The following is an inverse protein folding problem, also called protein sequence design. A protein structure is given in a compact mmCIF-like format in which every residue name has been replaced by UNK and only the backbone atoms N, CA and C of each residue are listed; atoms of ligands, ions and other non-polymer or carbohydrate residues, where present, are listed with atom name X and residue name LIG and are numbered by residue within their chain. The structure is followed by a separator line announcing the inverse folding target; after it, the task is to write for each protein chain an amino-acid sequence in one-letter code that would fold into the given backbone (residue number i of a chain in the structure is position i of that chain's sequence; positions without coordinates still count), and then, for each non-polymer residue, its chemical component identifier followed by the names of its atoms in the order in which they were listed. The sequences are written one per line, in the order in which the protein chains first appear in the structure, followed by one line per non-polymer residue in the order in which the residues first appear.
data_IF_079375220016
#
_entry.id   IF_079375220016
#
_cell.length_a   1.000
_cell.length_b   1.000
_cell.length_c   1.000
_cell.angle_alpha   90.00
_cell.angle_beta   90.00
_cell.angle_gamma   90.00
#
_symmetry.space_group_name_H-M   'P 1'
#
loop_
_entity.id
_entity.type
_entity.pdbx_description
1 polymer ?
#
# COMPACT_ATOMS: atom_id res chain seq x y z
N UNK A 1 -33.17 29.62 -28.17
CA UNK A 1 -32.00 29.23 -27.96
C UNK A 1 -32.26 29.23 -26.49
N UNK A 2 -31.80 27.70 -26.00
CA UNK A 2 -31.34 27.05 -24.19
C UNK A 2 -30.41 28.35 -23.45
N UNK A 3 -30.65 29.14 -22.60
CA UNK A 3 -29.82 29.80 -21.78
C UNK A 3 -29.45 28.87 -21.05
N UNK A 4 -28.14 28.79 -21.12
CA UNK A 4 -26.88 28.16 -21.01
C UNK A 4 -26.36 28.47 -19.78
N UNK A 5 -26.16 28.39 -18.25
CA UNK A 5 -25.05 28.77 -16.84
C UNK A 5 -23.92 28.10 -17.19
N UNK A 6 -23.11 29.28 -17.25
CA UNK A 6 -21.48 29.51 -16.95
C UNK A 6 -21.16 29.18 -15.82
N UNK A 7 -20.76 27.70 -15.20
CA UNK A 7 -20.23 27.79 -13.54
C UNK A 7 -18.55 27.58 -13.72
N UNK A 8 -18.12 28.25 -12.88
CA UNK A 8 -16.33 28.28 -12.73
C UNK A 8 -16.31 27.52 -11.10
N UNK A 9 -15.93 26.12 -11.27
CA UNK A 9 -15.51 24.94 -10.41
C UNK A 9 -13.87 25.38 -10.40
N UNK A 10 -13.76 24.69 -9.41
CA UNK A 10 -12.23 24.78 -8.77
C UNK A 10 -12.05 23.48 -7.88
N UNK A 11 -11.20 22.61 -8.16
CA UNK A 11 -10.41 21.29 -7.55
C UNK A 11 -10.37 21.59 -5.94
N UNK A 12 -10.62 21.10 -5.26
CA UNK A 12 -10.41 21.29 -3.69
C UNK A 12 -8.69 21.20 -3.75
N UNK A 13 -8.07 22.14 -2.82
CA UNK A 13 -6.70 22.08 -3.09
C UNK A 13 -5.79 22.64 -4.48
N UNK A 14 -6.45 22.70 -5.46
CA UNK A 14 -6.38 23.25 -6.89
C UNK A 14 -6.32 24.65 -6.63
N UNK A 15 -5.16 25.34 -8.14
CA UNK A 15 -4.99 26.58 -7.67
C UNK A 15 -5.46 27.10 -9.36
N UNK A 16 -5.94 26.28 -10.28
CA UNK A 16 -6.59 26.53 -11.60
C UNK A 16 -8.55 26.69 -11.26
N UNK A 17 -8.53 27.09 -11.74
CA UNK A 17 -10.12 27.38 -11.98
C UNK A 17 -10.82 26.72 -13.43
N UNK A 18 -11.89 26.34 -13.74
CA UNK A 18 -11.96 25.49 -15.00
C UNK A 18 -13.58 25.76 -15.34
N UNK A 19 -13.84 26.63 -16.63
CA UNK A 19 -15.40 26.46 -16.63
C UNK A 19 -16.34 25.29 -17.29
N UNK A 20 -17.61 25.22 -16.82
CA UNK A 20 -18.17 24.33 -17.18
C UNK A 20 -19.99 25.00 -17.22
N UNK A 21 -20.53 24.61 -18.72
CA UNK A 21 -21.82 25.48 -19.20
C UNK A 21 -23.09 24.31 -18.91
N UNK A 22 -24.00 24.76 -18.72
CA UNK A 22 -24.94 23.44 -18.12
C UNK A 22 -26.37 24.09 -18.31
N UNK A 23 -27.48 23.25 -18.51
CA UNK A 23 -28.75 23.95 -18.33
C UNK A 23 -28.99 24.20 -17.20
N UNK A 24 -29.75 25.17 -16.13
CA UNK A 24 -30.10 25.44 -15.30
C UNK A 24 -31.15 24.73 -14.72
N UNK A 25 -32.05 24.35 -15.84
CA UNK A 25 -33.24 23.11 -15.28
C UNK A 25 -32.54 21.93 -15.19
N UNK A 26 -31.28 21.44 -14.93
CA UNK A 26 -30.78 20.08 -14.76
C UNK A 26 -30.21 20.27 -13.37
N UNK A 27 -30.13 19.29 -12.78
CA UNK A 27 -29.62 19.17 -11.48
C UNK A 27 -28.42 18.85 -11.08
N UNK A 28 -28.11 19.07 -9.89
CA UNK A 28 -26.48 18.34 -9.39
C UNK A 28 -25.78 17.41 -9.85
N UNK A 29 -26.36 16.27 -10.03
CA UNK A 29 -26.22 15.17 -10.79
C UNK A 29 -25.57 14.84 -11.86
N UNK A 30 -26.11 15.83 -12.76
CA UNK A 30 -25.81 16.07 -13.95
C UNK A 30 -24.55 17.17 -14.16
N UNK A 31 -24.38 18.27 -13.24
CA UNK A 31 -23.61 18.96 -12.78
C UNK A 31 -22.54 17.84 -12.58
N UNK A 32 -22.12 16.70 -11.57
CA UNK A 32 -21.16 16.06 -10.95
C UNK A 32 -20.39 15.36 -12.39
N UNK A 33 -21.40 14.92 -13.52
CA UNK A 33 -21.15 13.67 -14.24
C UNK A 33 -20.18 14.99 -15.45
N UNK A 34 -20.62 15.98 -15.32
CA UNK A 34 -19.88 17.11 -16.82
C UNK A 34 -18.67 17.57 -16.18
N UNK A 35 -18.82 17.87 -14.68
CA UNK A 35 -17.62 18.15 -14.24
C UNK A 35 -16.67 17.10 -14.27
N UNK A 36 -16.84 15.41 -14.56
CA UNK A 36 -15.72 14.48 -14.87
C UNK A 36 -15.79 14.44 -15.70
N UNK A 37 -16.29 14.45 -17.06
CA UNK A 37 -16.53 14.72 -18.06
C UNK A 37 -15.28 15.56 -18.98
N UNK A 38 -15.30 17.43 -18.16
CA UNK A 38 -14.23 17.82 -18.65
C UNK A 38 -12.99 17.64 -17.60
N UNK A 39 -13.24 16.91 -16.82
CA UNK A 39 -11.99 16.89 -15.92
C UNK A 39 -11.23 15.33 -16.07
N UNK A 40 -11.58 15.03 -16.99
CA UNK A 40 -11.83 12.92 -17.27
C UNK A 40 -10.27 12.32 -16.65
N UNK A 41 -9.03 13.06 -17.11
CA UNK A 41 -7.59 12.95 -16.38
C UNK A 41 -8.20 12.82 -14.96
N UNK A 42 -8.48 13.94 -14.47
CA UNK A 42 -7.91 14.35 -12.61
C UNK A 42 -9.03 13.25 -11.91
N UNK A 43 -10.04 13.19 -12.69
CA UNK A 43 -10.87 12.22 -11.80
C UNK A 43 -11.92 10.60 -12.92
N UNK A 44 -10.06 10.60 -13.48
CA UNK A 44 -10.55 8.63 -14.14
C UNK A 44 -10.71 8.24 -13.33
N UNK A 45 -10.26 8.15 -11.36
CA UNK A 45 -10.33 7.21 -10.58
C UNK A 45 -11.45 7.32 -9.54
N UNK A 46 -12.87 8.46 -9.74
CA UNK A 46 -13.40 8.68 -8.69
C UNK A 46 -14.68 8.47 -9.63
N UNK A 47 -15.97 7.71 -9.32
CA UNK A 47 -17.42 8.36 -9.62
C UNK A 47 -17.84 9.69 -9.73
N UNK A 48 -18.56 9.82 -10.55
CA UNK A 48 -19.25 11.16 -10.52
C UNK A 48 -20.46 11.37 -9.47
N UNK A 49 -20.80 10.51 -8.70
CA UNK A 49 -21.42 10.29 -7.86
C UNK A 49 -20.59 10.71 -6.35
N UNK A 50 -19.81 10.18 -6.36
CA UNK A 50 -18.62 9.89 -4.95
C UNK A 50 -18.21 11.75 -4.66
N UNK A 51 -18.00 12.73 -5.99
CA UNK A 51 -17.79 14.15 -6.20
C UNK A 51 -18.72 14.82 -5.33
N UNK A 52 -18.20 15.29 -4.12
CA UNK A 52 -18.61 16.65 -3.45
C UNK A 52 -18.52 17.77 -3.50
N UNK A 53 -19.46 18.01 -4.16
CA UNK A 53 -19.53 20.52 -5.11
C UNK A 53 -20.12 20.80 -3.60
N UNK A 54 -19.09 21.85 -3.79
CA UNK A 54 -19.82 22.92 -2.54
C UNK A 54 -19.74 24.29 -3.35
N UNK A 55 -21.24 24.85 -3.36
CA UNK A 55 -21.63 26.33 -3.83
C UNK A 55 -20.64 27.05 -2.72
N UNK A 56 -19.70 28.52 -3.58
CA UNK A 56 -19.31 28.75 -2.81
C UNK A 56 -19.37 30.37 -3.62
N UNK A 57 -18.94 31.64 -3.14
CA UNK A 57 -18.63 33.02 -3.71
C UNK A 57 -17.53 33.56 -3.45
N UNK A 58 -16.34 32.81 -4.45
CA UNK A 58 -14.37 33.12 -4.09
C UNK A 58 -14.56 34.19 -5.07
N UNK A 59 -14.10 35.31 -5.11
CA UNK A 59 -13.91 36.18 -6.28
C UNK A 59 -12.28 36.42 -6.54
N UNK A 60 -11.76 35.81 -7.97
CA UNK A 60 -10.73 35.51 -8.42
C UNK A 60 -9.78 36.48 -8.03
N UNK A 61 -10.27 37.74 -7.48
CA UNK A 61 -9.01 38.60 -7.66
C UNK A 61 -8.52 38.96 -5.70
N UNK A 62 -9.17 38.06 -5.36
CA UNK A 62 -8.66 37.51 -4.09
C UNK A 62 -7.56 36.57 -4.22
N UNK A 63 -7.62 35.47 -5.05
CA UNK A 63 -6.16 34.03 -5.45
C UNK A 63 -4.92 35.23 -6.15
N UNK A 64 -4.12 35.39 -5.40
CA UNK A 64 -2.87 36.11 -6.02
C UNK A 64 -2.53 34.68 -6.78
N UNK A 65 -1.82 34.86 -8.06
CA UNK A 65 -1.43 33.88 -8.83
C UNK A 65 -0.21 32.71 -7.69
N UNK A 66 -0.81 31.63 -7.98
CA UNK A 66 -0.49 30.89 -6.55
C UNK A 66 -0.41 30.27 -5.47
N UNK A 67 -1.67 31.35 -4.97
CA UNK A 67 -2.39 30.64 -3.82
C UNK A 67 -3.28 29.53 -3.80
N UNK A 68 -2.90 28.56 -2.72
CA UNK A 68 -3.88 27.42 -2.59
C UNK A 68 -4.71 28.25 -1.63
N UNK A 69 -6.22 28.01 -2.01
CA UNK A 69 -7.56 27.92 -1.76
C UNK A 69 -7.57 27.10 -0.70
N UNK A 70 -7.07 27.64 1.00
CA UNK A 70 -7.91 26.79 1.83
C UNK A 70 -9.02 26.77 2.28
N UNK A 71 -9.65 25.74 2.00
CA UNK A 71 -11.06 25.10 1.92
C UNK A 71 -11.76 25.36 3.18
N UNK A 72 -11.24 24.96 4.35
CA UNK A 72 -11.58 25.31 5.86
C UNK A 72 -11.59 27.20 5.89
N UNK A 73 -10.60 28.12 5.07
CA UNK A 73 -10.63 29.46 5.37
C UNK A 73 -12.03 29.51 4.55
N UNK A 74 -12.83 29.20 3.99
CA UNK A 74 -14.14 30.03 3.17
C UNK A 74 -15.40 29.75 3.90
N UNK A 75 -15.38 31.38 4.74
CA UNK A 75 -16.93 31.17 5.83
C UNK A 75 -18.10 30.98 5.38
N UNK A 76 -18.00 31.03 4.00
CA UNK A 76 -19.34 30.70 3.29
C UNK A 76 -19.54 29.75 2.31
N UNK A 77 -19.37 28.49 2.43
CA UNK A 77 -19.92 27.20 1.74
C UNK A 77 -20.94 26.61 1.93
N UNK A 78 -21.81 26.22 1.15
CA UNK A 78 -22.82 25.22 1.23
C UNK A 78 -22.85 24.03 0.35
N UNK A 79 -23.00 22.72 0.76
CA UNK A 79 -23.02 21.74 0.75
C UNK A 79 -24.26 21.49 -0.56
N UNK A 80 -23.84 20.59 -1.89
CA UNK A 80 -25.14 20.73 -2.72
C UNK A 80 -25.28 19.23 -3.07
N UNK A 81 -26.82 18.98 -2.95
CA UNK A 81 -27.11 17.89 -2.87
C UNK A 81 -27.44 17.12 -4.32
N UNK A 82 -27.11 16.27 -4.64
CA UNK A 82 -27.23 15.83 -6.32
C UNK A 82 -29.04 15.76 -7.13
N UNK A 83 -29.97 15.71 -5.86
CA UNK A 83 -31.46 16.06 -6.08
C UNK A 83 -31.35 17.63 -6.15
N UNK A 84 -31.04 18.43 -5.70
CA UNK A 84 -31.18 20.14 -6.05
C UNK A 84 -31.05 20.31 -7.30
N UNK A 85 -31.98 21.34 -7.83
CA UNK A 85 -31.90 21.73 -9.18
C UNK A 85 -30.99 23.12 -9.25
N UNK A 86 -30.31 22.90 -10.71
CA UNK A 86 -29.38 24.30 -10.75
C UNK A 86 -30.02 25.62 -10.65
N UNK A 87 -31.52 25.87 -10.70
CA UNK A 87 -32.29 26.68 -11.22
C UNK A 87 -32.81 27.30 -9.56
N UNK A 88 -32.66 26.35 -8.84
CA UNK A 88 -32.85 27.18 -7.13
C UNK A 88 -31.78 27.52 -6.48
N UNK A 89 -30.44 26.69 -6.66
CA UNK A 89 -29.35 27.00 -5.96
C UNK A 89 -28.11 28.22 -6.87
N UNK A 90 -28.97 28.53 -8.21
CA UNK A 90 -28.57 30.05 -8.86
C UNK A 90 -29.27 30.78 -9.35
N UNK A 91 -30.44 30.77 -8.33
CA UNK A 91 -31.38 31.70 -8.52
C UNK A 91 -31.10 33.06 -9.57
N UNK A 92 -29.79 33.79 -8.97
CA UNK A 92 -29.47 35.36 -10.51
C UNK A 92 -28.08 34.72 -10.61
N UNK A 93 -27.94 35.05 -11.50
CA UNK A 93 -26.94 35.04 -12.66
C UNK A 93 -25.11 35.03 -12.02
N UNK A 94 -24.33 34.03 -11.70
CA UNK A 94 -23.38 33.70 -11.06
C UNK A 94 -22.08 35.12 -11.30
N UNK A 95 -22.05 35.82 -10.52
CA UNK A 95 -21.39 37.00 -11.09
C UNK A 95 -19.88 36.57 -11.63
N UNK A 96 -19.15 37.25 -12.49
CA UNK A 96 -17.95 37.28 -13.25
C UNK A 96 -17.26 37.20 -12.22
N UNK A 97 -15.78 36.63 -13.09
CA UNK A 97 -14.73 36.28 -11.90
C UNK A 97 -14.88 35.92 -10.87
N UNK A 98 -15.67 35.25 -10.25
CA UNK A 98 -15.83 34.12 -9.09
C UNK A 98 -15.93 33.06 -9.40
N UNK A 99 -15.35 32.20 -8.31
CA UNK A 99 -15.59 30.91 -8.58
C UNK A 99 -16.92 30.69 -7.59
N UNK A 100 -17.68 29.60 -8.35
CA UNK A 100 -18.87 29.40 -7.93
C UNK A 100 -19.16 28.17 -7.41
N UNK A 101 -18.18 27.16 -7.64
CA UNK A 101 -18.18 25.63 -7.18
C UNK A 101 -16.51 25.17 -6.89
N UNK A 102 -16.69 24.90 -5.42
CA UNK A 102 -15.36 23.35 -5.28
C UNK A 102 -15.40 22.31 -5.17
N UNK A 103 -15.19 21.73 -6.17
CA UNK A 103 -15.00 19.87 -6.36
C UNK A 103 -14.28 19.45 -5.10
N UNK A 104 -14.84 18.95 -4.41
CA UNK A 104 -14.43 17.93 -3.13
C UNK A 104 -14.28 16.57 -3.64
N UNK A 105 -13.02 15.68 -3.50
CA UNK A 105 -12.94 14.49 -3.79
C UNK A 105 -13.45 14.00 -2.06
N UNK A 106 -13.76 12.44 -2.37
CA UNK A 106 -13.91 11.51 -0.98
C UNK A 106 -13.01 12.01 0.09
N UNK A 107 -13.36 12.56 1.27
CA UNK A 107 -12.25 12.68 2.15
C UNK A 107 -11.15 11.50 2.62
N UNK A 108 -10.24 11.26 2.73
CA UNK A 108 -9.59 10.94 3.87
C UNK A 108 -10.41 10.16 4.94
N UNK A 109 -11.06 11.10 5.97
CA UNK A 109 -12.28 10.87 6.81
C UNK A 109 -12.84 9.10 6.93
N UNK A 110 -13.29 9.51 5.29
CA UNK A 110 -14.03 7.70 4.65
C UNK A 110 -13.78 7.14 4.66
N UNK A 111 -12.41 7.18 4.19
CA UNK A 111 -11.54 5.88 3.76
C UNK A 111 -10.74 5.29 5.41
N UNK A 112 -10.60 6.32 5.92
CA UNK A 112 -9.71 5.97 7.13
C UNK A 112 -10.96 5.34 8.26
N UNK A 113 -12.26 6.06 8.37
CA UNK A 113 -13.65 5.13 8.85
C UNK A 113 -13.64 3.66 8.67
N UNK A 114 -13.21 3.46 7.16
CA UNK A 114 -13.51 2.41 6.37
C UNK A 114 -12.70 1.35 7.10
N UNK A 115 -11.23 1.60 7.12
CA UNK A 115 -9.91 0.45 7.64
C UNK A 115 -10.75 0.43 9.00
N UNK A 116 -10.98 1.68 9.80
CA UNK A 116 -10.85 1.64 10.75
C UNK A 116 -12.04 0.41 11.75
N UNK A 117 -13.12 0.71 10.85
CA UNK A 117 -14.15 -0.98 10.78
C UNK A 117 -13.68 -2.11 11.07
N UNK A 118 -12.83 -2.33 9.53
CA UNK A 118 -12.19 -3.51 8.81
C UNK A 118 -11.22 -3.93 10.19
N UNK A 119 -10.46 -3.02 10.67
CA UNK A 119 -9.02 -3.30 11.56
C UNK A 119 -9.96 -3.82 13.19
N UNK A 120 -10.96 -2.92 13.65
CA UNK A 120 -11.93 -3.22 15.09
C UNK A 120 -12.22 -4.45 14.97
N UNK A 121 -12.91 -4.73 13.66
CA UNK A 121 -13.28 -6.39 13.66
C UNK A 121 -12.20 -7.35 13.46
N UNK A 122 -11.14 -7.25 12.67
CA UNK A 122 -10.19 -7.82 12.44
C UNK A 122 -9.13 -7.89 13.43
N UNK A 123 -8.70 -7.23 14.51
CA UNK A 123 -8.15 -7.09 15.31
C UNK A 123 -9.14 -7.16 16.73
N UNK A 124 -10.37 -7.22 16.96
CA UNK A 124 -10.83 -7.76 17.98
C UNK A 124 -10.44 -8.31 18.94
N UNK A 125 -10.80 -7.94 20.26
CA UNK A 125 -9.88 -8.32 21.43
C UNK A 125 -9.90 -9.87 21.90
N UNK A 126 -10.93 -11.00 21.31
CA UNK A 126 -10.85 -12.29 21.31
C UNK A 126 -11.11 -12.89 20.31
N UNK A 127 -10.45 -12.21 19.18
CA UNK A 127 -10.33 -12.65 17.92
C UNK A 127 -9.40 -14.01 17.87
N UNK A 128 -9.18 -14.67 17.37
CA UNK A 128 -8.31 -15.85 17.25
C UNK A 128 -6.71 -15.30 16.40
N UNK A 129 -6.51 -14.43 15.94
CA UNK A 129 -5.33 -13.32 15.28
C UNK A 129 -5.23 -12.43 16.48
N UNK A 130 -5.53 -11.87 17.02
CA UNK A 130 -5.69 -10.79 17.72
C UNK A 130 -4.87 -11.60 19.38
N UNK A 131 -5.03 -12.58 19.65
CA UNK A 131 -5.36 -13.54 20.78
C UNK A 131 -3.49 -14.15 20.40
N UNK A 132 -3.54 -14.95 19.09
CA UNK A 132 -2.17 -15.36 19.04
C UNK A 132 -1.17 -13.94 18.68
N UNK A 133 -1.16 -12.77 17.95
CA UNK A 133 -0.26 -11.76 17.81
C UNK A 133 0.00 -11.31 19.40
N UNK A 134 -0.86 -10.80 20.17
CA UNK A 134 -0.71 -10.25 21.25
C UNK A 134 0.10 -11.87 22.29
N UNK A 135 -0.05 -12.92 21.95
CA UNK A 135 0.66 -14.29 22.34
C UNK A 135 2.10 -14.03 22.08
N UNK A 136 2.20 -13.89 21.05
CA UNK A 136 3.58 -14.20 20.39
C UNK A 136 4.24 -12.66 20.10
N UNK A 137 3.84 -11.82 19.74
CA UNK A 137 4.80 -10.23 20.40
C UNK A 137 5.07 -10.12 21.69
N UNK A 138 4.30 -10.90 22.91
CA UNK A 138 4.94 -10.97 24.13
C UNK A 138 6.06 -11.86 24.18
N UNK A 139 6.52 -12.74 23.45
CA UNK A 139 7.63 -13.61 23.44
C UNK A 139 7.44 -14.79 23.77
N UNK A 140 6.07 -15.24 24.08
CA UNK A 140 5.44 -16.10 23.92
C UNK A 140 5.36 -16.81 23.05
N UNK A 141 4.88 -18.47 22.50
CA UNK A 141 5.37 -19.20 21.58
C UNK A 141 7.19 -19.95 21.19
N UNK A 142 6.97 -21.07 20.60
CA UNK A 142 8.66 -21.49 20.34
C UNK A 142 8.14 -21.13 18.78
N UNK A 143 9.04 -19.85 18.54
CA UNK A 143 9.65 -19.35 17.28
C UNK A 143 9.85 -20.62 16.44
N UNK A 144 9.54 -21.22 14.81
CA UNK A 144 9.82 -22.27 14.78
C UNK A 144 11.51 -22.50 14.50
N UNK A 145 11.04 -23.52 15.72
CA UNK A 145 12.82 -24.05 15.98
C UNK A 145 13.20 -24.70 14.44
N UNK A 146 14.33 -24.21 14.47
CA UNK A 146 15.29 -24.24 13.31
C UNK A 146 15.90 -26.13 14.11
N UNK A 147 14.80 -26.91 14.76
CA UNK A 147 14.78 -28.08 14.96
C UNK A 147 13.84 -29.11 14.50
N UNK A 148 12.77 -28.34 13.96
CA UNK A 148 11.87 -29.16 13.47
C UNK A 148 11.80 -29.78 12.22
N UNK A 149 11.83 -31.08 11.84
CA UNK A 149 11.67 -31.64 10.68
C UNK A 149 10.55 -31.12 10.06
N UNK A 150 10.93 -31.12 8.94
CA UNK A 150 9.99 -29.95 7.39
C UNK A 150 9.49 -31.37 6.19
N UNK A 151 8.96 -31.91 6.02
CA UNK A 151 8.77 -32.56 4.74
C UNK A 151 9.16 -32.12 3.24
N UNK A 152 9.74 -32.55 2.69
CA UNK A 152 10.12 -32.23 1.50
C UNK A 152 11.44 -31.48 1.55
N UNK A 153 12.28 -30.99 2.53
CA UNK A 153 13.90 -30.25 2.41
C UNK A 153 14.56 -31.70 2.63
N UNK A 154 15.95 -31.05 1.97
CA UNK A 154 17.18 -32.18 2.55
C UNK A 154 17.63 -31.75 3.71
N UNK A 155 17.57 -32.73 4.77
CA UNK A 155 18.04 -33.16 5.82
C UNK A 155 19.51 -32.55 6.22
N UNK A 156 20.10 -31.60 6.80
CA UNK A 156 21.03 -30.91 6.62
C UNK A 156 21.23 -31.69 8.87
N UNK A 157 23.09 -31.69 9.17
CA UNK A 157 23.23 -32.47 10.04
C UNK A 157 23.90 -31.27 10.68
N UNK A 158 23.68 -30.77 11.78
CA UNK A 158 25.19 -29.68 12.47
C UNK A 158 26.25 -31.08 12.94
N UNK A 159 27.33 -30.91 12.37
CA UNK A 159 28.58 -31.58 12.53
C UNK A 159 28.94 -31.25 14.04
N UNK A 160 28.72 -31.84 14.71
CA UNK A 160 29.89 -31.65 16.11
C UNK A 160 29.08 -31.49 17.27
N UNK A 161 27.39 -31.36 17.22
CA UNK A 161 26.52 -31.58 18.31
C UNK A 161 25.53 -32.79 19.04
N UNK A 162 26.74 -34.17 19.42
CA UNK A 162 25.90 -34.98 19.54
C UNK A 162 25.16 -35.58 18.83
N UNK A 163 24.49 -36.28 19.52
CA UNK A 163 23.16 -37.34 18.96
C UNK A 163 22.16 -36.95 18.48
N UNK A 164 21.11 -37.25 17.03
CA UNK A 164 20.43 -36.52 16.71
C UNK A 164 19.18 -36.41 17.32
N UNK A 165 18.73 -35.17 17.09
CA UNK A 165 17.21 -34.28 17.73
C UNK A 165 16.71 -35.20 16.77
N UNK A 166 15.36 -35.53 17.36
CA UNK A 166 14.30 -36.15 16.63
C UNK A 166 13.74 -35.96 15.34
N UNK A 167 13.63 -34.18 15.47
CA UNK A 167 13.70 -33.44 14.23
C UNK A 167 14.35 -32.61 13.96
N UNK A 168 15.01 -32.02 12.92
CA UNK A 168 16.24 -31.38 11.77
C UNK A 168 15.67 -29.83 11.30
N UNK A 169 16.51 -28.95 11.82
CA UNK A 169 16.03 -27.75 11.03
C UNK A 169 15.98 -27.81 9.95
N UNK A 170 14.78 -26.71 9.35
CA UNK A 170 15.13 -26.19 7.37
C UNK A 170 16.46 -25.44 7.72
N UNK A 171 17.40 -25.70 6.60
CA UNK A 171 18.66 -24.71 6.14
C UNK A 171 18.36 -22.86 6.20
N UNK A 172 17.18 -22.67 5.96
CA UNK A 172 16.62 -21.48 5.75
C UNK A 172 16.03 -20.56 7.23
N UNK A 173 16.08 -21.45 7.84
CA UNK A 173 16.20 -21.04 9.21
C UNK A 173 16.88 -20.82 10.16
N UNK A 174 18.07 -22.14 10.10
CA UNK A 174 19.08 -22.33 11.35
C UNK A 174 20.15 -21.06 11.23
N UNK A 175 20.05 -21.08 12.20
CA UNK A 175 20.76 -19.75 13.21
C UNK A 175 20.99 -18.58 11.88
N UNK A 176 19.53 -17.75 12.02
CA UNK A 176 19.20 -16.60 11.68
C UNK A 176 19.64 -16.33 12.72
N UNK A 177 20.52 -14.64 12.51
CA UNK A 177 20.39 -13.56 13.67
C UNK A 177 18.89 -12.99 14.38
N UNK A 178 19.16 -13.09 15.08
CA UNK A 178 18.51 -11.62 15.92
C UNK A 178 19.45 -10.65 16.78
N UNK A 179 18.25 -9.48 16.77
CA UNK A 179 19.04 -8.15 17.00
C UNK A 179 18.94 -8.12 18.88
N UNK A 180 18.01 -9.00 19.30
CA UNK A 180 18.63 -9.21 20.93
C UNK A 180 19.65 -10.00 20.94
N UNK A 181 20.62 -11.13 20.35
CA UNK A 181 21.87 -11.46 20.47
C UNK A 181 23.06 -10.67 21.04
N UNK A 182 23.57 -10.80 21.93
CA UNK A 182 25.18 -9.62 22.39
C UNK A 182 25.88 -10.87 20.93
N UNK A 183 26.03 -11.50 20.35
CA UNK A 183 27.08 -12.48 19.99
C UNK A 183 27.44 -12.25 18.83
N UNK A 184 28.16 -11.21 18.32
CA UNK A 184 28.40 -10.28 16.91
C UNK A 184 29.30 -11.47 16.58
N UNK A 185 30.17 -12.58 16.92
CA UNK A 185 30.78 -12.91 16.40
C UNK A 185 30.53 -14.18 15.43
N UNK A 186 29.18 -14.26 15.43
CA UNK A 186 28.40 -15.10 14.19
C UNK A 186 27.83 -14.70 13.30
N UNK A 187 28.05 -13.50 12.89
CA UNK A 187 27.78 -12.82 11.33
C UNK A 187 28.15 -12.99 10.22
N UNK A 188 28.11 -14.10 10.24
CA UNK A 188 29.00 -14.75 8.78
C UNK A 188 27.42 -15.18 7.76
N UNK A 189 27.18 -13.69 7.53
CA UNK A 189 26.04 -13.68 6.93
C UNK A 189 25.98 -13.54 5.42
N UNK A 190 25.38 -14.27 4.57
CA UNK A 190 25.55 -14.81 3.25
C UNK A 190 24.80 -12.76 3.29
N UNK A 191 24.01 -12.66 3.72
CA UNK A 191 23.12 -11.35 3.31
C UNK A 191 24.13 -9.79 3.88
N UNK A 192 25.71 -10.10 3.86
CA UNK A 192 26.70 -9.01 4.10
C UNK A 192 26.68 -8.27 2.71
N UNK A 193 27.10 -8.90 1.60
CA UNK A 193 26.65 -8.52 0.00
C UNK A 193 25.48 -7.53 -0.49
N UNK A 194 24.74 -7.86 0.44
CA UNK A 194 23.31 -7.30 -0.01
C UNK A 194 23.31 -6.25 0.80
N UNK A 195 23.46 -5.86 2.10
CA UNK A 195 23.74 -4.65 3.09
C UNK A 195 24.68 -3.35 2.42
N UNK A 196 26.19 -4.38 2.08
CA UNK A 196 26.74 -3.32 1.66
C UNK A 196 26.33 -2.73 0.32
N UNK A 197 25.45 -3.51 -0.84
CA UNK A 197 25.09 -3.12 -1.65
C UNK A 197 23.58 -1.60 -1.34
N UNK A 198 22.63 -2.17 0.02
CA UNK A 198 21.86 -1.22 0.14
C UNK A 198 22.58 -0.36 0.88
N UNK A 199 23.52 0.21 1.17
CA UNK A 199 23.99 1.13 2.03
C UNK A 199 24.88 1.76 0.72
N UNK A 200 25.83 1.17 -0.26
CA UNK A 200 26.49 1.97 -1.07
C UNK A 200 25.36 2.83 -2.51
N UNK A 201 24.79 2.11 -2.30
CA UNK A 201 23.16 2.70 -3.52
C UNK A 201 21.89 3.33 -2.61
N UNK A 202 21.78 4.36 -2.52
CA UNK A 202 21.00 5.57 -2.36
C UNK A 202 19.74 5.26 -3.40
N UNK A 203 20.08 4.22 -4.17
CA UNK A 203 18.34 3.54 -4.89
C UNK A 203 17.56 2.68 -4.67
N UNK A 204 16.34 3.37 -4.68
CA UNK A 204 14.98 2.69 -4.15
C UNK A 204 14.94 1.53 -4.61
N UNK A 205 15.14 0.48 -5.74
CA UNK A 205 15.23 -0.34 -6.36
C UNK A 205 16.69 -1.17 -6.91
N UNK A 206 16.74 -2.27 -6.02
CA UNK A 206 17.77 -3.20 -5.57
C UNK A 206 17.32 -4.79 -6.44
N UNK A 207 18.05 -4.71 -7.39
CA UNK A 207 17.60 -6.48 -8.27
C UNK A 207 18.75 -7.11 -7.26
N UNK A 208 18.52 -8.27 -6.96
CA UNK A 208 19.37 -9.39 -6.32
C UNK A 208 19.07 -10.77 -7.79
N UNK A 209 20.22 -10.54 -7.92
CA UNK A 209 20.21 -12.28 -9.26
C UNK A 209 20.92 -13.42 -8.56
N UNK A 210 20.53 -14.06 -8.87
CA UNK A 210 21.29 -15.77 -8.64
C UNK A 210 20.87 -16.70 -8.99
N UNK A 211 21.63 -17.73 -9.20
CA UNK A 211 21.23 -19.52 -9.70
C UNK A 211 20.11 -19.84 -8.64
N UNK A 212 19.30 -20.70 -9.12
CA UNK A 212 18.35 -21.44 -8.07
C UNK A 212 19.45 -21.94 -6.96
N UNK A 213 18.91 -22.11 -5.92
CA UNK A 213 19.50 -22.84 -4.87
C UNK A 213 20.69 -22.08 -4.25
N UNK A 214 21.09 -21.02 -4.95
CA UNK A 214 22.28 -20.21 -4.20
C UNK A 214 22.13 -19.56 -2.80
N UNK A 215 20.94 -19.61 -2.52
CA UNK A 215 20.80 -18.78 -1.08
C UNK A 215 20.35 -17.20 -1.01
N UNK A 216 19.16 -16.93 -2.18
CA UNK A 216 18.90 -15.75 -2.59
C UNK A 216 18.03 -15.31 -1.44
N UNK A 217 17.05 -16.32 -1.33
CA UNK A 217 15.81 -16.12 -0.15
C UNK A 217 16.30 -16.17 1.31
N UNK A 218 17.63 -16.92 1.63
CA UNK A 218 17.90 -17.45 2.91
C UNK A 218 18.57 -15.78 3.10
N UNK A 219 19.44 -15.44 2.39
CA UNK A 219 20.15 -14.03 2.37
C UNK A 219 19.47 -12.55 2.61
N UNK A 220 18.21 -13.03 1.97
CA UNK A 220 17.05 -11.41 2.18
C UNK A 220 16.32 -11.96 3.48
N UNK A 221 16.21 -13.26 3.91
CA UNK A 221 15.60 -13.36 4.86
C UNK A 221 16.76 -13.15 6.15
N UNK A 222 17.89 -13.22 6.42
CA UNK A 222 18.80 -13.22 7.55
C UNK A 222 18.99 -11.55 7.57
N UNK A 223 18.96 -10.46 5.96
CA UNK A 223 18.71 -8.97 6.18
C UNK A 223 17.54 -8.56 6.66
N UNK A 224 16.23 -8.85 6.59
CA UNK A 224 15.19 -8.50 7.39
C UNK A 224 15.27 -9.15 8.84
N UNK A 225 15.56 -9.92 9.39
CA UNK A 225 15.83 -10.35 10.74
C UNK A 225 16.82 -9.73 11.10
N UNK A 226 17.62 -8.65 10.52
CA UNK A 226 18.79 -8.05 10.96
C UNK A 226 18.00 -6.43 10.51
N UNK A 227 16.80 -6.18 9.98
CA UNK A 227 15.99 -4.55 9.30
C UNK A 227 15.09 -4.94 9.26
N UNK A 228 14.44 -3.59 9.89
CA UNK A 228 12.49 -3.50 9.48
C UNK A 228 12.37 -3.15 8.31
N UNK A 229 12.01 -4.32 7.57
CA UNK A 229 11.15 -4.66 6.63
C UNK A 229 10.26 -5.15 6.03
N UNK A 230 9.73 -5.41 4.85
CA UNK A 230 8.74 -6.70 4.41
C UNK A 230 9.06 -7.89 3.92
N UNK A 231 8.60 -8.99 3.51
CA UNK A 231 8.63 -9.77 3.09
C UNK A 231 7.21 -10.29 1.70
N UNK A 232 7.38 -10.40 0.90
CA UNK A 232 6.39 -10.44 -0.01
C UNK A 232 7.06 -11.66 -0.89
N UNK A 233 6.31 -12.92 -1.06
CA UNK A 233 6.51 -14.26 -1.95
C UNK A 233 5.71 -13.81 -3.21
N UNK A 234 6.41 -13.61 -4.27
CA UNK A 234 5.27 -14.13 -5.27
C UNK A 234 4.92 -15.26 -5.83
N UNK A 235 4.98 -16.61 -5.39
CA UNK A 235 5.00 -17.90 -5.66
C UNK A 235 3.96 -18.70 -4.45
N UNK A 236 3.39 -19.31 -5.18
CA UNK A 236 3.06 -20.67 -3.65
C UNK A 236 3.42 -21.72 -3.60
N UNK A 237 4.50 -21.89 -3.84
CA UNK A 237 5.41 -23.35 -3.49
C UNK A 237 6.52 -22.79 -2.63
N UNK A 238 6.53 -21.49 -2.63
CA UNK A 238 7.66 -21.25 -1.17
C UNK A 238 6.99 -20.34 -0.21
N UNK A 239 7.86 -19.98 0.66
CA UNK A 239 7.39 -20.05 2.00
C UNK A 239 7.06 -18.21 1.59
N UNK A 240 5.91 -17.72 2.52
CA UNK A 240 5.47 -16.38 2.33
C UNK A 240 4.13 -16.37 3.22
N UNK A 241 2.98 -15.36 2.60
CA UNK A 241 1.38 -15.06 2.50
C UNK A 241 1.21 -15.35 1.24
N UNK A 242 0.52 -15.78 0.59
CA UNK A 242 -0.67 -15.90 -0.43
C UNK A 242 -0.96 -14.32 -0.53
N UNK A 243 -1.06 -13.18 0.36
CA UNK A 243 -1.19 -12.05 -0.23
C UNK A 243 -0.70 -11.46 -2.26
N UNK A 244 0.71 -11.70 -2.62
CA UNK A 244 0.49 -11.54 -3.68
C UNK A 244 0.35 -12.57 -4.54
N UNK A 245 -0.44 -13.65 -4.04
CA UNK A 245 -1.04 -14.74 -5.24
C UNK A 245 -2.27 -14.22 -5.93
N UNK A 246 -3.09 -13.56 -4.47
CA UNK A 246 -4.27 -12.93 -4.17
C UNK A 246 -4.55 -11.92 -5.11
N UNK A 247 -3.17 -11.23 -4.96
CA UNK A 247 -2.89 -9.72 -5.86
C UNK A 247 -3.18 -10.27 -7.25
N UNK A 248 -2.56 -10.89 -7.45
CA UNK A 248 -2.00 -11.77 -9.31
C UNK A 248 -3.59 -12.16 -9.39
N UNK A 249 -4.08 -13.00 -8.70
CA UNK A 249 -5.57 -13.88 -8.67
C UNK A 249 -6.26 -12.12 -9.50
N UNK A 250 -6.39 -11.39 -8.29
CA UNK A 250 -7.06 -10.29 -8.48
C UNK A 250 -7.43 -9.12 -9.91
N UNK A 251 -5.74 -9.11 -9.99
CA UNK A 251 -5.69 -8.62 -11.44
C UNK A 251 -5.52 -9.42 -12.75
N UNK A 252 -5.46 -10.48 -12.27
CA UNK A 252 -5.79 -11.52 -13.96
C UNK A 252 -6.96 -11.53 -13.86
N UNK A 253 -8.24 -11.27 -12.96
CA UNK A 253 -9.64 -11.39 -13.37
C UNK A 253 -10.39 -10.10 -13.95
N UNK A 254 -9.63 -8.92 -13.53
CA UNK A 254 -9.99 -7.96 -13.41
C UNK A 254 -9.25 -7.56 -15.17
N UNK A 255 -8.19 -8.24 -15.39
CA UNK A 255 -8.10 -8.21 -17.03
C UNK A 255 -8.57 -9.11 -17.80
N UNK A 256 -9.02 -10.16 -17.32
CA UNK A 256 -10.15 -10.64 -17.82
C UNK A 256 -11.45 -10.33 -17.96
N UNK A 257 -11.94 -9.39 -17.55
CA UNK A 257 -13.65 -9.08 -17.18
C UNK A 257 -13.33 -7.51 -18.03
N UNK A 258 -12.24 -6.45 -18.14
CA UNK A 258 -11.98 -5.61 -18.96
C UNK A 258 -11.77 -6.01 -20.12
N UNK A 259 -11.50 -7.06 -20.32
CA UNK A 259 -10.92 -7.15 -22.39
C UNK A 259 -11.96 -7.05 -23.19
N UNK A 260 -11.60 -6.24 -23.79
CA UNK A 260 -12.18 -5.98 -25.26
C UNK A 260 -11.78 -6.53 -26.54
N UNK A 261 -12.53 -6.75 -27.67
CA UNK A 261 -11.77 -7.30 -28.78
C UNK A 261 -10.55 -6.63 -29.37
N UNK A 262 -10.78 -4.79 -29.40
CA UNK A 262 -10.58 -4.00 -29.91
C UNK A 262 -9.60 -3.04 -29.67
N UNK A 263 -9.31 -2.94 -27.74
CA UNK A 263 -8.83 -2.23 -27.11
C UNK A 263 -8.32 -2.86 -25.73
N UNK A 264 -6.87 -2.83 -25.63
CA UNK A 264 -6.54 -2.83 -23.88
C UNK A 264 -6.47 -1.50 -23.52
N UNK A 265 -6.96 -1.26 -22.26
CA UNK A 265 -6.55 0.04 -21.48
C UNK A 265 -5.79 -0.86 -20.65
N UNK A 266 -4.34 -0.09 -20.86
CA UNK A 266 -3.43 -0.26 -19.97
C UNK A 266 -2.98 0.49 -18.52
N UNK A 267 -4.12 1.86 -19.07
CA UNK A 267 -3.98 3.07 -17.71
C UNK A 267 -4.63 2.51 -17.11
N UNK A 268 -6.00 1.72 -17.16
CA UNK A 268 -6.99 1.78 -16.15
C UNK A 268 -6.11 0.47 -15.63
N UNK A 269 -5.85 -0.34 -16.70
CA UNK A 269 -5.04 -1.80 -15.85
C UNK A 269 -3.87 -1.95 -14.65
N UNK A 270 -3.21 -0.52 -14.93
CA UNK A 270 -1.92 0.29 -14.40
C UNK A 270 -2.70 0.65 -12.69
N UNK A 271 -3.59 1.23 -12.94
CA UNK A 271 -4.33 1.91 -11.63
C UNK A 271 -5.04 1.09 -10.52
N UNK A 272 -5.80 -0.35 -11.81
CA UNK A 272 -5.99 -1.40 -10.58
C UNK A 272 -5.19 -2.14 -9.72
N UNK A 273 -3.85 -2.63 -10.80
CA UNK A 273 -3.28 -3.30 -9.99
C UNK A 273 -2.03 -2.36 -8.89
N UNK A 274 -1.86 -0.84 -9.03
CA UNK A 274 -1.72 0.22 -7.80
C UNK A 274 -2.43 -0.22 -7.24
N UNK A 275 -3.94 0.31 -7.02
CA UNK A 275 -4.40 0.40 -6.02
C UNK A 275 -5.06 -0.96 -5.36
N UNK A 276 -4.51 -2.36 -6.14
CA UNK A 276 -4.42 -3.57 -5.20
C UNK A 276 -3.10 -3.25 -4.53
N UNK A 277 -1.80 -3.21 -4.99
CA UNK A 277 -0.54 -2.77 -4.66
C UNK A 277 -0.61 -2.03 -2.94
N UNK A 278 -1.32 -1.37 -2.96
CA UNK A 278 -1.42 -0.33 -2.18
C UNK A 278 -2.04 -0.83 -0.61
N UNK A 279 -3.32 -1.53 -1.16
CA UNK A 279 -4.32 -1.85 0.08
C UNK A 279 -3.13 -3.53 0.59
N UNK A 280 -2.40 -4.35 -0.54
CA UNK A 280 -2.05 -5.34 -0.07
C UNK A 280 -0.33 -4.61 1.06
N UNK A 281 -0.10 -4.03 0.35
CA UNK A 281 1.36 -3.22 1.54
C UNK A 281 0.38 -2.32 3.00
N UNK A 282 -0.93 -1.66 2.52
CA UNK A 282 -1.45 -1.34 4.14
C UNK A 282 -1.81 -2.65 4.93
N UNK A 283 -2.30 -3.75 4.19
CA UNK A 283 -2.17 -4.87 5.42
C UNK A 283 -1.08 -5.45 6.19
N UNK A 284 -0.27 -5.14 5.38
CA UNK A 284 1.38 -5.47 6.56
C UNK A 284 1.56 -3.94 7.09
N UNK A 285 1.44 -3.12 7.11
CA UNK A 285 1.51 -1.94 7.63
C UNK A 285 0.43 -2.24 9.13
N UNK A 286 -0.73 -2.74 9.13
CA UNK A 286 -1.84 -2.35 9.90
C UNK A 286 -1.51 -3.86 10.86
N UNK A 287 -1.01 -4.23 10.33
CA UNK A 287 -0.46 -6.24 10.93
C UNK A 287 0.93 -5.23 12.00
N UNK A 288 1.86 -4.57 11.09
CA UNK A 288 3.03 -4.30 12.05
C UNK A 288 2.45 -3.47 13.12
N UNK A 289 1.55 -2.43 12.78
CA UNK A 289 1.42 -1.17 13.97
C UNK A 289 0.78 -2.11 14.66
N UNK A 290 -0.02 -2.62 14.75
CA UNK A 290 -0.75 -3.51 15.84
C UNK A 290 0.27 -4.07 16.74
N UNK A 291 1.49 -4.91 16.09
CA UNK A 291 2.29 -5.81 16.74
C UNK A 291 2.74 -4.30 17.67
N UNK A 292 3.27 -2.84 17.11
CA UNK A 292 3.78 -2.84 17.71
C UNK A 292 3.40 -1.71 19.02
N UNK A 293 1.99 -1.83 18.81
CA UNK A 293 0.86 -1.32 20.03
C UNK A 293 1.01 -2.41 21.02
N UNK A 294 1.61 -4.04 21.21
CA UNK A 294 0.74 -4.17 22.28
C UNK A 294 2.39 -3.84 23.07
N UNK A 295 1.25 -4.31 24.66
CA UNK A 295 1.94 -3.92 25.77
C UNK A 295 3.53 -4.30 25.60
N UNK A 296 4.49 -3.69 26.48
CA UNK A 296 6.00 -4.40 26.55
C UNK A 296 6.52 -4.64 25.42
N UNK A 297 5.70 -4.22 23.66
CA UNK A 297 6.37 -5.39 22.72
C UNK A 297 7.85 -4.61 22.38
N UNK A 298 8.25 -3.48 22.73
CA UNK A 298 9.76 -2.90 22.74
C UNK A 298 10.70 -3.83 23.24
N UNK A 299 10.51 -4.77 24.73
CA UNK A 299 11.34 -5.91 25.64
C UNK A 299 11.40 -6.92 24.37
N UNK A 300 10.06 -7.87 23.69
CA UNK A 300 10.12 -9.31 23.15
C UNK A 300 9.88 -8.98 21.20
N UNK A 301 9.76 -7.81 20.87
CA UNK A 301 9.59 -7.83 19.52
C UNK A 301 10.75 -6.83 18.19
N UNK A 302 11.20 -8.01 17.46
CA UNK A 302 12.31 -7.29 17.29
C UNK A 302 11.80 -7.82 15.73
N UNK A 303 12.89 -6.87 14.76
CA UNK A 303 12.89 -7.61 13.24
C UNK A 303 13.22 -8.80 12.97
N UNK A 304 13.39 -9.59 14.09
CA UNK A 304 13.60 -11.34 13.47
C UNK A 304 12.05 -11.89 13.30
N UNK A 305 11.60 -11.35 14.53
CA UNK A 305 9.92 -11.92 14.66
C UNK A 305 9.11 -11.38 13.73
N UNK A 306 9.29 -10.20 13.49
CA UNK A 306 8.54 -10.00 12.19
C UNK A 306 9.08 -10.16 11.23
N UNK A 307 9.95 -10.76 10.92
CA UNK A 307 10.51 -11.83 9.57
C UNK A 307 9.69 -13.22 9.48
N UNK A 308 10.21 -13.48 10.71
CA UNK A 308 9.49 -15.02 10.63
C UNK A 308 7.75 -15.14 10.63
N UNK A 309 6.96 -14.35 11.36
CA UNK A 309 6.09 -14.13 11.13
C UNK A 309 5.42 -13.47 9.75
N UNK A 310 6.03 -12.59 9.04
CA UNK A 310 6.08 -13.00 7.48
C UNK A 310 6.21 -13.90 6.49
N UNK A 311 7.09 -14.80 6.84
CA UNK A 311 7.97 -16.03 5.96
C UNK A 311 7.66 -17.36 6.48
N UNK A 312 6.49 -17.39 7.89
CA UNK A 312 6.16 -18.46 8.45
C UNK A 312 4.70 -18.65 8.74
N UNK A 313 3.97 -17.80 7.80
CA UNK A 313 2.12 -17.69 9.00
C UNK A 313 1.63 -18.61 8.65
N UNK A 314 1.47 -19.57 7.77
CA UNK A 314 1.08 -20.62 8.06
C UNK A 314 1.34 -22.07 8.58
N UNK A 315 2.58 -21.93 9.34
CA UNK A 315 3.35 -22.69 10.24
C UNK A 315 3.31 -22.13 11.64
N UNK A 316 3.13 -20.61 12.06
CA UNK A 316 2.75 -20.30 13.16
C UNK A 316 1.62 -20.68 13.56
N UNK A 317 0.75 -19.94 12.65
CA UNK A 317 -0.68 -19.75 12.66
C UNK A 317 -1.60 -20.45 11.72
N UNK A 318 -1.67 -18.87 10.91
CA UNK A 318 -2.46 -18.94 9.72
C UNK A 318 -1.85 -17.97 8.98
N UNK A 319 -2.52 -17.70 7.73
CA UNK A 319 -2.48 -16.62 6.78
C UNK A 319 -3.17 -15.56 6.94
N UNK A 320 -2.91 -14.64 8.51
CA UNK A 320 -3.67 -13.81 8.23
C UNK A 320 -3.23 -12.43 7.85
N UNK A 321 -2.36 -12.52 6.86
CA UNK A 321 -1.84 -11.56 6.02
C UNK A 321 -2.68 -11.50 4.82
N UNK A 322 -2.92 -12.57 3.94
CA UNK A 322 -3.97 -12.64 3.06
C UNK A 322 -5.02 -12.33 3.28
N UNK A 323 -5.53 -13.05 4.19
CA UNK A 323 -7.20 -12.93 5.00
C UNK A 323 -7.40 -10.98 5.23
N UNK A 324 -6.64 -10.42 5.91
CA UNK A 324 -6.88 -8.69 6.35
C UNK A 324 -6.71 -8.53 4.97
N UNK A 325 -5.68 -8.53 3.84
CA UNK A 325 -5.72 -8.14 2.35
C UNK A 325 -6.90 -8.38 1.78
N UNK A 326 -7.63 -9.60 1.67
CA UNK A 326 -8.91 -9.74 1.50
C UNK A 326 -9.66 -8.58 1.86
N UNK A 327 -9.92 -8.66 3.21
CA UNK A 327 -11.32 -7.72 3.94
C UNK A 327 -10.84 -6.28 3.42
N UNK A 328 -9.66 -5.70 3.37
CA UNK A 328 -9.17 -4.89 2.84
C UNK A 328 -9.60 -3.99 0.93
N UNK A 329 -9.60 -5.33 0.72
CA UNK A 329 -9.66 -5.19 -1.20
C UNK A 329 -10.65 -4.54 -1.36
N UNK A 330 -12.45 -4.59 -0.60
CA UNK A 330 -13.11 -3.85 -0.61
C UNK A 330 -12.80 -2.49 -0.99
N UNK A 331 -12.13 -2.36 -0.28
CA UNK A 331 -11.41 -0.31 -0.54
C UNK A 331 -11.05 -0.16 -1.86
N UNK A 332 -10.87 -0.97 -2.70
CA UNK A 332 -10.31 -0.50 -4.06
C UNK A 332 -11.44 0.72 -4.71
N UNK A 333 -12.50 0.71 -4.31
CA UNK A 333 -13.80 1.56 -4.67
C UNK A 333 -13.07 3.20 -4.36
N UNK A 334 -12.26 3.33 -3.44
CA UNK A 334 -11.64 4.56 -3.41
C UNK A 334 -10.57 4.80 -4.13
N UNK A 335 -10.20 5.92 -4.52
CA UNK A 335 -9.50 6.84 -5.40
C UNK A 335 -7.90 6.17 -5.17
N UNK A 336 -7.49 6.23 -6.35
CA UNK A 336 -6.03 5.70 -6.37
C UNK A 336 -5.15 6.42 -5.75
N UNK A 337 -5.05 7.97 -5.72
CA UNK A 337 -4.52 9.07 -4.67
C UNK A 337 -5.05 8.71 -3.36
N UNK A 338 -6.08 8.90 -2.92
CA UNK A 338 -6.57 8.37 -1.81
C UNK A 338 -5.76 7.44 -1.20
N UNK A 339 -5.85 6.20 -1.45
CA UNK A 339 -5.51 5.38 -1.16
C UNK A 339 -3.66 5.13 -0.82
N UNK A 340 -3.23 5.92 -2.19
CA UNK A 340 -1.66 6.14 -1.92
C UNK A 340 -1.45 7.07 -0.60
N UNK A 341 -2.43 8.01 -0.65
CA UNK A 341 -1.91 9.07 0.82
C UNK A 341 -2.51 8.51 1.70
N UNK A 342 -3.24 7.63 2.13
CA UNK A 342 -3.26 6.95 3.30
C UNK A 342 -2.48 6.16 3.63
N UNK A 343 -1.99 5.47 2.82
CA UNK A 343 -0.50 4.15 2.90
C UNK A 343 0.34 5.15 3.23
N UNK A 344 0.83 6.01 2.73
CA UNK A 344 1.98 7.00 2.96
C UNK A 344 1.62 7.52 4.46
N UNK A 345 0.60 7.99 4.82
CA UNK A 345 0.50 8.32 6.22
C UNK A 345 0.67 7.23 7.30
N UNK A 346 -0.36 5.58 7.33
CA UNK A 346 0.21 4.71 7.76
C UNK A 346 1.27 4.77 8.17
N UNK A 347 1.92 4.15 7.39
CA UNK A 347 3.62 4.44 6.50
C UNK A 347 4.63 4.75 7.93
N UNK A 348 4.12 6.27 7.73
CA UNK A 348 4.77 7.60 8.65
C UNK A 348 4.57 7.39 10.26
N UNK A 349 3.28 7.26 10.53
CA UNK A 349 3.29 6.79 11.93
C UNK A 349 3.72 5.33 12.47
N UNK A 350 4.03 4.78 11.39
CA UNK A 350 3.99 3.17 11.89
C UNK A 350 5.98 3.33 11.99
N UNK A 351 6.44 3.91 11.02
CA UNK A 351 8.34 4.64 11.22
C UNK A 351 8.38 5.07 12.33
N UNK A 352 7.39 6.45 12.73
CA UNK A 352 7.72 7.12 14.13
C UNK A 352 7.48 6.47 14.98
N UNK A 353 6.92 5.22 15.20
CA UNK A 353 6.45 3.82 16.12
C UNK A 353 8.08 3.19 15.79
N UNK A 354 8.24 2.99 15.07
CA UNK A 354 10.03 2.28 14.94
C UNK A 354 10.76 2.60 15.78
N UNK A 355 10.61 4.25 15.42
CA UNK A 355 12.05 5.19 16.22
C UNK A 355 12.05 5.26 17.19
N UNK A 356 10.97 5.42 17.94
CA UNK A 356 10.52 6.05 19.39
C UNK A 356 10.15 4.72 20.09
N UNK A 357 9.45 3.60 20.33
CA UNK A 357 9.06 2.26 20.68
C UNK A 357 10.08 1.53 21.12
N UNK A 358 11.34 1.36 20.60
CA UNK A 358 12.79 1.34 21.17
C UNK A 358 12.68 -0.41 20.92
N UNK A 359 11.80 -0.83 19.85
CA UNK A 359 11.56 -2.43 19.43
C UNK A 359 12.97 -2.27 18.74
N UNK A 360 13.70 -3.74 18.66
CA UNK A 360 15.01 -3.88 18.00
C UNK A 360 15.06 -4.67 16.48
N UNK A 361 16.18 -4.09 15.80
CA UNK A 361 16.99 -2.71 16.10
C UNK A 361 16.31 -1.88 16.07
N UNK A 362 16.65 -0.49 16.95
CA UNK A 362 16.64 0.59 16.75
C UNK A 362 16.77 0.93 15.88
N UNK A 363 15.38 1.63 14.86
CA UNK A 363 15.63 2.36 13.48
C UNK A 363 16.21 4.07 13.78
N UNK A 364 17.18 4.33 12.69
CA UNK A 364 17.40 5.34 12.88
C UNK A 364 16.56 6.60 11.76
N UNK A 365 16.28 7.79 11.92
CA UNK A 365 15.23 8.74 11.46
C UNK A 365 15.45 8.58 10.08
N UNK A 366 16.60 8.59 9.01
CA UNK A 366 17.10 8.54 7.78
C UNK A 366 17.05 6.90 7.42
N UNK A 367 16.81 5.98 8.14
CA UNK A 367 16.81 4.69 7.39
C UNK A 367 15.50 4.50 6.99
N UNK A 368 16.33 3.92 5.91
CA UNK A 368 14.78 2.92 4.75
C UNK A 368 13.87 1.94 5.02
N UNK A 369 13.18 1.68 5.56
CA UNK A 369 12.55 -0.12 5.45
C UNK A 369 12.49 -0.65 4.15
N UNK A 370 13.08 -1.96 4.17
CA UNK A 370 13.21 -2.61 3.18
C UNK A 370 11.81 -3.19 2.91
N UNK A 371 11.54 -3.29 1.21
CA UNK A 371 10.40 -4.26 1.20
C UNK A 371 11.18 -5.43 -0.12
N UNK A 372 10.94 -6.62 0.19
CA UNK A 372 11.92 -7.75 -0.17
C UNK A 372 10.55 -7.83 -0.97
N UNK A 373 10.90 -8.32 -2.51
CA UNK A 373 9.70 -9.10 -3.50
C UNK A 373 10.37 -10.55 -3.62
N UNK A 374 10.56 -11.67 -3.21
CA UNK A 374 10.94 -12.69 -3.64
C UNK A 374 10.46 -13.62 -4.74
N UNK A 375 10.85 -13.84 -5.43
CA UNK A 375 10.70 -14.68 -6.94
C UNK A 375 9.50 -13.60 -7.70
N UNK A 376 10.80 -12.50 -8.03
CA UNK A 376 9.64 -11.62 -8.40
C UNK A 376 9.72 -11.83 -9.96
N UNK A 377 10.62 -12.64 -10.49
CA UNK A 377 10.47 -12.68 -12.08
C UNK A 377 8.80 -13.86 -12.27
N UNK A 378 8.49 -14.02 -11.20
CA UNK A 378 7.17 -15.00 -12.03
C UNK A 378 6.29 -13.89 -12.44
N UNK A 379 6.38 -12.18 -11.31
CA UNK A 379 5.48 -11.36 -11.89
C UNK A 379 5.93 -10.95 -13.06
N UNK A 380 7.25 -11.03 -13.67
CA UNK A 380 7.93 -10.43 -14.26
C UNK A 380 6.76 -11.16 -15.76
N UNK A 381 7.34 -12.07 -15.30
CA UNK A 381 6.92 -13.10 -17.13
C UNK A 381 5.03 -12.96 -17.17
N UNK A 382 4.08 -12.55 -15.93
CA UNK A 382 2.62 -12.75 -15.58
C UNK A 382 2.35 -11.68 -16.88
N UNK A 383 1.05 -11.70 -17.32
CA UNK A 383 0.30 -10.59 -17.90
C UNK A 383 1.08 -9.51 -18.82
N UNK A 384 1.56 -10.13 -19.56
CA UNK A 384 3.02 -9.45 -20.76
C UNK A 384 2.19 -9.03 -21.62
N UNK A 385 1.75 -7.47 -21.88
CA UNK A 385 1.51 -7.00 -22.60
C UNK A 385 0.15 -5.91 -21.78
N UNK A 386 0.05 -6.24 -20.70
CA UNK A 386 -1.62 -5.64 -20.62
C UNK A 386 -0.92 -4.46 -19.53
N UNK A 387 -0.20 -3.93 -19.16
CA UNK A 387 0.22 -2.79 -18.71
C UNK A 387 1.17 -2.02 -19.30
N UNK A 388 1.41 -0.70 -19.30
CA UNK A 388 2.54 0.27 -19.84
C UNK A 388 3.34 0.81 -18.93
N UNK A 389 4.60 1.29 -19.48
CA UNK A 389 5.15 2.17 -18.90
C UNK A 389 4.77 3.14 -18.39
N UNK A 390 5.65 3.27 -16.82
CA UNK A 390 5.26 4.80 -16.14
C UNK A 390 5.83 5.93 -16.95
N UNK A 391 6.97 5.80 -17.81
CA UNK A 391 7.74 7.19 -17.92
C UNK A 391 7.10 7.71 -19.08
N UNK A 392 7.04 9.00 -18.59
CA UNK A 392 6.45 10.06 -19.29
C UNK A 392 6.91 9.89 -20.80
N UNK A 393 7.97 9.46 -21.15
CA UNK A 393 8.89 9.42 -22.23
C UNK A 393 8.36 8.08 -23.07
N UNK A 394 7.69 7.12 -22.38
CA UNK A 394 7.90 5.41 -22.72
C UNK A 394 6.15 5.06 -22.65
N UNK A 395 5.23 4.75 -23.65
CA UNK A 395 4.45 3.96 -23.66
C UNK A 395 4.67 2.53 -23.76
N UNK A 396 5.72 1.59 -24.20
CA UNK A 396 5.88 0.32 -23.99
C UNK A 396 4.97 -0.69 -22.97
N UNK A 397 4.38 -1.82 -24.12
CA UNK A 397 4.33 -2.97 -22.66
C UNK A 397 4.71 -3.25 -21.45
N UNK A 398 4.16 -3.61 -20.52
CA UNK A 398 4.42 -4.08 -19.07
C UNK A 398 4.09 -5.69 -18.95
N UNK A 399 4.47 -6.03 -18.02
CA UNK A 399 4.39 -7.05 -17.39
C UNK A 399 3.83 -6.65 -15.92
N UNK A 400 3.21 -7.85 -15.03
CA UNK A 400 2.58 -7.02 -13.96
C UNK A 400 3.55 -6.91 -12.69
N UNK A 401 4.84 -6.91 -12.78
CA UNK A 401 5.41 -6.84 -11.88
C UNK A 401 5.82 -4.97 -12.02
N UNK A 402 6.04 -4.54 -13.30
CA UNK A 402 6.26 -3.03 -13.56
C UNK A 402 5.47 -2.22 -12.50
N UNK A 403 3.62 -2.05 -12.44
CA UNK A 403 2.95 -1.59 -11.42
C UNK A 403 3.01 -1.44 -10.64
N UNK A 404 3.52 -2.77 -9.85
CA UNK A 404 3.88 -3.20 -8.54
C UNK A 404 4.82 -2.33 -7.80
N UNK A 405 5.95 -2.50 -8.80
CA UNK A 405 6.94 -1.76 -8.48
C UNK A 405 7.10 -0.21 -8.52
N UNK A 406 5.85 0.22 -9.36
CA UNK A 406 5.93 1.64 -8.94
C UNK A 406 5.18 1.84 -8.14
N UNK A 407 3.83 1.24 -7.45
CA UNK A 407 3.02 1.49 -6.46
C UNK A 407 3.66 2.06 -4.94
N UNK A 408 4.76 0.67 -4.74
CA UNK A 408 5.54 0.51 -4.16
C UNK A 408 6.29 2.09 -3.90
N UNK A 409 6.89 1.99 -4.65
CA UNK A 409 7.88 3.57 -5.38
C UNK A 409 7.04 4.15 -4.72
N UNK A 410 6.07 4.67 -5.06
CA UNK A 410 5.53 5.83 -4.77
C UNK A 410 4.80 6.33 -3.79
N UNK A 411 4.32 5.14 -2.50
CA UNK A 411 4.12 5.16 -1.49
C UNK A 411 5.09 5.90 -0.39
N UNK A 412 6.22 5.35 -0.66
CA UNK A 412 7.45 5.48 0.04
C UNK A 412 8.90 6.72 -0.35
N UNK A 413 8.40 7.48 -1.34
CA UNK A 413 9.82 7.73 -2.08
C UNK A 413 10.19 8.44 -0.82
N UNK A 414 11.69 7.67 -0.84
CA UNK A 414 12.87 8.25 0.02
C UNK A 414 12.74 7.29 1.82
N UNK A 415 11.49 6.58 1.84
CA UNK A 415 11.29 6.18 2.82
C UNK A 415 11.74 4.43 2.83
N UNK A 416 11.35 4.02 1.46
CA UNK A 416 11.13 2.13 1.06
C UNK A 416 12.52 2.17 0.06
N UNK A 417 13.14 0.89 0.70
CA UNK A 417 13.76 0.52 -0.47
C UNK A 417 13.62 -1.15 -0.91
N UNK A 418 12.81 -0.88 -2.07
CA UNK A 418 12.66 -2.39 -2.64
C UNK A 418 13.38 -3.21 -3.22
#
# INVERSE_FOLDING_TARGET
MAEMLTLFCLVEGGTVPFSTDISPTRTIDHLKKLIKTEKAVEFSDVDADQLTLWHVSIPVDLVKKNDVILFDAIDTKQELMPTDDLSDVFVEKPPKKTIHIIVQRPSLGVLSADVKEITDKFFESGSPVAVFLKSYVSGEGALPVTAGNIRGLPRAWRRSLGKPVEARPSLLFLDLPDPSTTDTSSRNLASASILDMVKENNRPLIPVFGVSGCGKTRAVIELLCQHWGFYFNATSDDWGSDDVIMLHSYVGKHLTETRTPDTVDRQANNAYARKTTYLLFLSRLLILKYCLSVPDSSKTFTSARWTLLQVCPHVLFKDFFSTLFEMLFKLRCHGERDLMEFVNEVLNETRVSLVHHGCMPKLEDDTRLLVVLDEAQFLGDEFNGSFQSMSSSDESPRPLLSPILHGLRDIGRHQLTV
#
